data_IF_915486420659
#
_entry.id   IF_915486420659
#
_cell.length_a   1.000
_cell.length_b   1.000
_cell.length_c   1.000
_cell.angle_alpha   90.00
_cell.angle_beta   90.00
_cell.angle_gamma   90.00
#
_symmetry.space_group_name_H-M   'P 1'
#
loop_
_entity.id
_entity.type
_entity.pdbx_description
1 polymer ?
#
# COMPACT_ATOMS: atom_id res chain seq x y z
N UNK A 1 -16.32 3.12 11.02
CA UNK A 1 -15.88 4.17 10.00
C UNK A 1 -17.40 4.47 9.34
N UNK A 2 -18.17 5.61 9.50
CA UNK A 2 -19.21 5.50 8.49
C UNK A 2 -18.71 6.13 6.87
N UNK A 3 -19.78 6.14 5.83
CA UNK A 3 -19.42 6.68 4.52
C UNK A 3 -19.20 8.07 4.50
N UNK A 4 -20.10 9.04 5.42
CA UNK A 4 -19.31 10.10 5.63
C UNK A 4 -18.46 10.35 6.30
N UNK A 5 -17.35 10.00 6.72
CA UNK A 5 -16.00 9.99 7.72
C UNK A 5 -14.90 9.63 6.35
N UNK A 6 -15.27 8.98 4.75
CA UNK A 6 -14.25 8.52 3.66
C UNK A 6 -14.47 10.23 2.83
N UNK A 7 -13.77 10.71 3.44
CA UNK A 7 -13.65 12.23 2.89
C UNK A 7 -12.08 12.13 2.01
N UNK A 8 -11.87 12.46 0.53
CA UNK A 8 -10.50 12.86 0.03
C UNK A 8 -10.24 14.16 0.64
N UNK A 9 -8.65 14.31 1.30
CA UNK A 9 -7.97 15.29 1.82
C UNK A 9 -6.87 15.43 0.80
N UNK A 10 -6.51 16.76 0.43
CA UNK A 10 -5.38 17.12 -0.02
C UNK A 10 -4.33 16.27 -0.61
N UNK A 11 -3.75 16.04 0.72
CA UNK A 11 -2.56 14.95 0.97
C UNK A 11 -2.51 13.38 0.17
N UNK A 12 -3.99 12.90 -0.06
CA UNK A 12 -4.20 11.87 -0.89
C UNK A 12 -3.56 11.90 -2.28
N UNK A 13 -3.87 12.93 -2.78
CA UNK A 13 -3.94 13.42 -4.20
C UNK A 13 -2.05 13.46 -4.45
N UNK A 14 -1.52 14.27 -3.69
CA UNK A 14 -0.18 14.06 -3.54
C UNK A 14 0.49 12.50 -3.41
N UNK A 15 -0.06 11.71 -2.42
CA UNK A 15 0.58 10.56 -2.76
C UNK A 15 -0.02 9.76 -3.56
N UNK A 16 -0.93 9.90 -4.41
CA UNK A 16 -1.49 9.38 -5.47
C UNK A 16 -1.00 10.04 -6.98
N UNK A 17 -0.56 11.09 -7.12
CA UNK A 17 0.67 11.49 -7.54
C UNK A 17 1.96 11.18 -7.75
N UNK A 18 2.32 11.22 -6.79
CA UNK A 18 4.17 10.27 -6.69
C UNK A 18 3.73 9.29 -7.05
N UNK A 19 2.85 8.58 -6.12
CA UNK A 19 2.84 6.68 -6.57
C UNK A 19 2.77 6.53 -8.05
N UNK A 20 1.44 7.08 -8.30
CA UNK A 20 1.27 7.29 -10.28
C UNK A 20 2.14 7.74 -11.10
N UNK A 21 2.60 9.10 -10.94
CA UNK A 21 3.88 9.56 -11.81
C UNK A 21 4.82 8.53 -11.75
N UNK A 22 5.24 8.33 -10.59
CA UNK A 22 6.81 7.31 -10.24
C UNK A 22 6.49 6.52 -11.18
N UNK A 23 5.59 5.34 -11.15
CA UNK A 23 5.24 4.34 -11.70
C UNK A 23 5.16 4.30 -13.24
N UNK A 24 4.31 5.43 -13.89
CA UNK A 24 4.14 6.26 -14.99
C UNK A 24 5.63 7.02 -15.84
N UNK A 25 6.48 7.22 -14.99
CA UNK A 25 7.86 7.49 -15.35
C UNK A 25 8.77 6.17 -14.79
N UNK A 26 8.78 5.50 -14.40
CA UNK A 26 10.03 4.55 -14.36
C UNK A 26 9.12 3.33 -15.64
N UNK A 27 8.10 3.34 -15.97
CA UNK A 27 7.15 2.20 -17.15
C UNK A 27 7.83 2.82 -18.22
N UNK A 28 7.81 4.41 -18.60
CA UNK A 28 8.02 4.94 -19.45
C UNK A 28 9.84 5.10 -19.91
N UNK A 29 10.70 4.55 -18.94
CA UNK A 29 11.80 4.77 -18.73
C UNK A 29 12.49 3.22 -18.80
N UNK A 30 11.37 2.50 -18.48
CA UNK A 30 11.58 0.99 -19.24
C UNK A 30 11.64 0.67 -20.55
N UNK A 31 10.29 1.07 -21.28
CA UNK A 31 9.69 1.33 -22.24
C UNK A 31 11.02 1.67 -23.38
N UNK A 32 11.59 2.84 -23.02
CA UNK A 32 12.87 3.17 -23.77
C UNK A 32 14.06 2.51 -24.17
N UNK A 33 14.44 2.04 -22.32
CA UNK A 33 15.68 1.15 -22.60
C UNK A 33 15.53 0.18 -23.22
N UNK A 34 14.16 -0.86 -22.94
CA UNK A 34 14.03 -2.01 -23.34
C UNK A 34 13.83 -1.27 -25.19
N UNK A 35 13.50 -0.72 -25.56
CA UNK A 35 13.64 -0.13 -27.46
C UNK A 35 14.82 0.38 -27.68
N UNK A 36 15.72 1.13 -26.93
CA UNK A 36 16.88 1.79 -27.35
C UNK A 36 18.29 0.17 -27.82
N UNK A 37 18.16 -0.44 -26.22
CA UNK A 37 18.66 -1.40 -26.09
C UNK A 37 18.26 -3.26 -26.19
N UNK A 38 18.45 -3.57 -27.75
CA UNK A 38 17.95 -5.07 -27.69
C UNK A 38 18.81 -6.03 -27.24
N UNK A 39 19.52 -5.94 -26.64
CA UNK A 39 20.81 -7.04 -25.66
C UNK A 39 20.31 -6.34 -24.48
N UNK A 40 19.28 -5.60 -23.99
CA UNK A 40 18.63 -5.86 -22.38
C UNK A 40 18.02 -6.93 -21.89
N UNK A 41 18.73 -8.07 -21.67
CA UNK A 41 18.20 -10.00 -21.50
C UNK A 41 17.07 -9.47 -20.45
N UNK A 42 16.53 -10.57 -20.10
CA UNK A 42 15.33 -10.85 -19.35
C UNK A 42 15.71 -10.55 -18.08
N UNK A 43 16.52 -10.87 -17.32
CA UNK A 43 16.70 -10.33 -16.09
C UNK A 43 16.54 -8.75 -15.59
N UNK A 44 16.97 -7.92 -16.97
CA UNK A 44 16.57 -6.29 -16.62
C UNK A 44 15.38 -6.18 -16.54
N UNK A 45 14.48 -6.72 -17.68
CA UNK A 45 12.71 -6.50 -17.57
C UNK A 45 12.76 -6.89 -16.52
N UNK A 46 12.83 -7.97 -16.10
CA UNK A 46 11.84 -8.52 -14.36
C UNK A 46 12.53 -7.74 -13.40
N UNK A 47 13.34 -6.89 -13.19
CA UNK A 47 14.19 -6.10 -12.10
C UNK A 47 13.38 -4.92 -12.29
N UNK A 48 13.27 -4.52 -14.20
CA UNK A 48 12.08 -3.21 -13.87
C UNK A 48 10.71 -3.31 -13.70
N UNK A 49 10.44 -4.46 -14.18
CA UNK A 49 8.96 -4.77 -13.82
C UNK A 49 8.78 -4.79 -12.07
N UNK A 50 9.48 -5.38 -11.52
CA UNK A 50 9.25 -5.75 -10.22
C UNK A 50 9.67 -4.65 -9.11
N UNK A 51 10.52 -3.27 -9.93
CA UNK A 51 10.58 -2.10 -9.56
C UNK A 51 8.86 -1.18 -9.49
N UNK A 52 8.50 -1.39 -10.78
CA UNK A 52 7.10 -0.68 -11.30
C UNK A 52 6.34 -1.62 -10.38
N UNK A 53 6.10 -3.28 -9.85
CA UNK A 53 5.32 -3.58 -9.45
C UNK A 53 5.40 -2.92 -8.37
N UNK A 54 6.27 -2.93 -7.21
CA UNK A 54 6.55 -2.31 -6.29
C UNK A 54 5.60 -0.88 -5.96
N UNK A 55 5.94 -0.30 -6.78
CA UNK A 55 5.42 1.07 -7.03
C UNK A 55 4.02 1.09 -7.12
N UNK A 56 3.40 0.64 -8.02
CA UNK A 56 2.17 0.79 -8.32
C UNK A 56 0.73 -0.13 -7.69
N UNK A 57 1.33 -1.24 -6.88
CA UNK A 57 0.97 -2.41 -5.95
C UNK A 57 0.05 -1.49 -4.79
N UNK A 58 -1.49 -1.62 -4.90
CA UNK A 58 -1.81 -0.62 -3.99
C UNK A 58 -1.89 -1.17 -2.54
N UNK A 59 -2.04 -0.22 -1.96
CA UNK A 59 -2.12 -0.82 -0.31
C UNK A 59 -2.95 -1.46 0.41
N UNK A 60 -2.30 -1.95 0.71
CA UNK A 60 -3.27 -3.46 1.80
C UNK A 60 -4.33 -2.89 2.26
N UNK A 61 -5.37 -3.60 2.83
CA UNK A 61 -6.62 -3.37 3.47
C UNK A 61 -6.27 -3.28 5.37
N UNK A 62 -5.23 -4.51 5.25
CA UNK A 62 -4.50 -4.41 6.68
C UNK A 62 -3.71 -3.10 7.13
N UNK A 63 -3.48 -2.65 6.53
CA UNK A 63 -2.78 -0.87 6.45
C UNK A 63 -3.68 -0.18 7.49
N UNK A 64 -5.23 -0.31 7.39
CA UNK A 64 -5.65 0.37 8.67
C UNK A 64 -5.98 -0.57 9.61
N UNK A 65 -5.68 -1.57 10.26
CA UNK A 65 -5.51 -2.13 11.46
C UNK A 65 -4.39 -1.61 11.90
N UNK A 66 -2.42 -1.79 11.07
CA UNK A 66 -1.72 -1.20 11.32
C UNK A 66 -1.48 0.11 11.90
N UNK A 67 -1.96 1.26 11.06
CA UNK A 67 -2.05 2.94 11.66
C UNK A 67 -3.41 2.88 12.53
N UNK A 68 -4.35 2.29 12.73
CA UNK A 68 -4.74 2.48 14.13
C UNK A 68 -4.28 1.78 15.23
N UNK A 69 -3.57 0.61 15.16
CA UNK A 69 -2.39 0.46 16.47
C UNK A 69 -1.45 1.34 16.32
N UNK A 70 -0.69 2.20 15.37
CA UNK A 70 -0.05 3.53 15.55
C UNK A 70 -0.29 4.83 15.93
N UNK A 71 -1.95 4.68 16.24
CA UNK A 71 -2.27 6.03 16.59
C UNK A 71 -2.89 6.96 15.13
N UNK A 72 -2.95 6.33 13.99
CA UNK A 72 -2.89 7.28 12.67
C UNK A 72 -4.66 7.26 12.78
N UNK A 73 -4.72 8.41 11.13
CA UNK A 73 -6.02 8.63 10.65
C UNK A 73 -6.70 7.47 10.00
N UNK A 74 -7.73 6.20 10.90
CA UNK A 74 -8.23 5.07 9.99
C UNK A 74 -9.35 5.39 8.94
N UNK A 75 -10.49 6.27 9.07
CA UNK A 75 -11.04 6.84 7.96
C UNK A 75 -9.72 7.70 6.73
N UNK A 76 -8.96 8.42 6.93
CA UNK A 76 -8.13 9.03 6.00
C UNK A 76 -7.45 8.12 5.22
N UNK A 77 -6.94 6.38 6.10
CA UNK A 77 -6.16 5.39 5.30
C UNK A 77 -6.93 4.97 4.29
N UNK A 78 -8.19 4.28 4.65
CA UNK A 78 -9.17 3.90 4.26
C UNK A 78 -9.37 4.62 2.56
N UNK A 79 -9.88 5.71 3.26
CA UNK A 79 -10.01 6.80 1.71
C UNK A 79 -8.68 6.45 0.78
N UNK A 80 -8.01 6.81 1.02
CA UNK A 80 -6.48 6.27 -0.05
C UNK A 80 -6.31 4.99 -0.31
N UNK A 81 -6.91 3.70 0.40
CA UNK A 81 -6.95 2.70 0.09
C UNK A 81 -7.98 2.37 -1.32
N UNK A 82 -8.90 2.98 -1.29
CA UNK A 82 -9.95 3.09 -2.42
C UNK A 82 -9.92 4.09 -3.51
N UNK A 83 -8.80 4.88 -3.25
CA UNK A 83 -8.50 5.86 -4.42
C UNK A 83 -7.09 5.20 -4.72
N UNK A 84 -6.38 4.46 -4.44
CA UNK A 84 -5.14 4.05 -4.88
C UNK A 84 -5.70 2.83 -5.99
N UNK A 85 -6.41 1.95 -5.31
CA UNK A 85 -7.12 0.27 -6.18
C UNK A 85 -7.59 0.98 -7.53
N UNK A 86 -8.47 2.25 -7.23
CA UNK A 86 -9.08 2.70 -8.41
C UNK A 86 -8.22 3.53 -9.52
N UNK A 87 -6.59 3.84 -9.16
CA UNK A 87 -5.86 4.43 -9.83
C UNK A 87 -4.89 3.02 -10.27
N UNK A 88 -4.61 2.58 -9.86
CA UNK A 88 -4.36 1.06 -10.24
C UNK A 88 -4.73 0.85 -11.32
N UNK A 89 -5.85 0.12 -11.20
CA UNK A 89 -7.01 -0.45 -12.31
C UNK A 89 -6.86 0.82 -13.76
N UNK A 90 -7.02 1.67 -13.85
CA UNK A 90 -6.31 2.72 -14.88
C UNK A 90 -5.25 2.69 -15.42
N UNK A 91 -3.94 2.30 -14.47
CA UNK A 91 -2.48 2.94 -14.66
C UNK A 91 -1.89 1.39 -15.20
N UNK A 92 -2.19 0.59 -14.87
CA UNK A 92 -1.68 -1.00 -14.86
C UNK A 92 -2.08 -1.25 -16.66
N UNK A 93 -3.11 -1.23 -16.72
CA UNK A 93 -3.60 -1.45 -17.93
C UNK A 93 -3.10 -0.87 -19.20
N UNK A 94 -2.49 0.80 -18.72
CA UNK A 94 -2.24 1.70 -19.88
C UNK A 94 -0.31 2.15 -19.99
N UNK A 95 -0.02 1.70 -18.67
CA UNK A 95 1.31 1.39 -18.47
C UNK A 95 2.35 -0.14 -19.21
N UNK A 96 1.61 -1.05 -18.29
CA UNK A 96 2.32 -2.31 -18.18
C UNK A 96 2.32 -2.74 -19.72
N UNK A 97 1.40 -2.76 -20.53
CA UNK A 97 1.77 -3.20 -21.58
C UNK A 97 2.94 -2.61 -22.64
N UNK A 98 3.33 -1.50 -22.39
CA UNK A 98 4.31 -0.79 -22.93
C UNK A 98 5.65 -1.63 -22.92
N UNK A 99 5.91 -2.48 -21.34
CA UNK A 99 7.05 -2.58 -21.01
C UNK A 99 6.80 -3.90 -21.00
N UNK A 100 6.07 -4.83 -20.86
CA UNK A 100 5.60 -6.33 -21.04
C UNK A 100 4.31 -6.45 -22.03
N UNK A 101 4.68 -6.65 -23.33
CA UNK A 101 3.30 -6.59 -24.35
C UNK A 101 2.87 -7.79 -23.79
N UNK A 102 1.70 -8.20 -23.05
CA UNK A 102 0.94 -8.95 -23.00
C UNK A 102 -0.30 -9.28 -23.95
N UNK A 103 0.07 -10.39 -24.92
CA UNK A 103 -0.55 -10.59 -26.40
C UNK A 103 -1.92 -10.56 -25.87
N UNK A 104 -2.79 -10.34 -26.65
CA UNK A 104 -4.13 -10.01 -26.78
C UNK A 104 -5.26 -9.66 -25.62
N UNK A 105 -4.39 -9.05 -24.65
CA UNK A 105 -5.49 -8.40 -23.46
C UNK A 105 -5.20 -6.71 -23.81
N UNK A 106 -6.83 -6.32 -24.34
CA UNK A 106 -7.25 -5.01 -24.36
C UNK A 106 -7.30 -4.16 -23.01
N UNK A 107 -7.28 -3.11 -22.80
CA UNK A 107 -7.38 -1.83 -21.84
C UNK A 107 -8.52 -2.04 -21.56
N UNK A 108 -9.97 -2.40 -21.73
CA UNK A 108 -11.21 -2.60 -20.96
C UNK A 108 -11.20 -4.10 -20.10
N UNK A 109 -10.84 -5.12 -20.93
CA UNK A 109 -10.41 -6.62 -20.06
C UNK A 109 -9.27 -6.41 -19.45
N UNK A 110 -7.88 -6.13 -19.16
CA UNK A 110 -7.52 -5.86 -18.29
C UNK A 110 -8.10 -4.89 -16.77
N UNK A 111 -8.67 -3.61 -17.43
CA UNK A 111 -9.40 -3.08 -16.62
C UNK A 111 -10.53 -3.88 -15.54
N UNK A 112 -11.21 -4.38 -16.33
CA UNK A 112 -12.36 -5.21 -15.84
C UNK A 112 -11.82 -6.44 -14.84
N UNK A 113 -10.62 -6.76 -15.30
CA UNK A 113 -10.00 -8.10 -14.34
C UNK A 113 -9.43 -7.32 -13.27
N UNK A 114 -8.92 -6.52 -12.86
CA UNK A 114 -8.27 -5.61 -12.29
C UNK A 114 -9.47 -5.10 -10.84
N UNK A 115 -10.58 -4.93 -11.60
CA UNK A 115 -11.85 -3.92 -11.00
C UNK A 115 -12.75 -5.29 -10.14
N UNK A 116 -12.76 -6.55 -10.88
CA UNK A 116 -13.07 -7.74 -10.56
C UNK A 116 -13.03 -8.29 -9.55
N UNK A 117 -11.29 -7.95 -9.32
CA UNK A 117 -10.22 -8.61 -8.32
C UNK A 117 -10.43 -7.55 -7.13
N UNK A 118 -10.89 -6.41 -7.33
CA UNK A 118 -10.18 -5.29 -6.49
C UNK A 118 -11.74 -5.16 -5.52
N UNK A 119 -12.77 -5.31 -6.47
CA UNK A 119 -14.46 -4.68 -6.04
C UNK A 119 -14.76 -6.06 -5.07
N UNK A 120 -14.56 -7.01 -4.57
CA UNK A 120 -14.86 -8.08 -3.58
C UNK A 120 -13.86 -7.66 -2.73
N UNK A 121 -12.08 -7.32 -2.68
CA UNK A 121 -11.80 -7.52 -2.00
C UNK A 121 -11.67 -6.28 -1.06
N UNK A 122 -12.56 -5.20 -1.71
CA UNK A 122 -12.96 -3.68 -0.95
C UNK A 122 -13.81 -3.36 -0.44
N UNK A 123 -14.93 -3.62 -1.70
CA UNK A 123 -16.51 -3.29 -1.16
C UNK A 123 -16.72 -4.22 -0.36
N UNK A 124 -16.80 -5.51 -0.54
CA UNK A 124 -17.59 -6.39 -0.11
C UNK A 124 -17.51 -6.49 1.41
N UNK A 125 -16.57 -5.93 2.12
CA UNK A 125 -16.32 -6.51 3.32
C UNK A 125 -16.39 -4.97 4.09
N UNK A 126 -16.69 -3.76 3.67
CA UNK A 126 -16.89 -2.51 3.59
C UNK A 126 -18.54 -2.86 3.87
N UNK A 127 -19.50 -3.33 2.85
CA UNK A 127 -20.48 -3.50 2.90
C UNK A 127 -21.22 -4.46 3.66
N UNK A 128 -20.42 -5.49 4.39
CA UNK A 128 -20.52 -6.58 5.04
C UNK A 128 -20.71 -5.59 6.82
N UNK A 129 -19.70 -5.02 6.75
CA UNK A 129 -19.34 -4.08 8.44
C UNK A 129 -20.34 -3.36 8.23
N UNK A 130 -20.98 -2.89 7.13
CA UNK A 130 -22.08 -1.65 7.58
C UNK A 130 -23.51 -2.50 7.39
N UNK A 131 -23.77 -3.31 6.73
CA UNK A 131 -24.98 -4.42 6.95
C UNK A 131 -24.92 -4.65 8.43
N UNK A 132 -23.88 -5.77 8.81
CA UNK A 132 -23.55 -6.17 10.73
C UNK A 132 -24.06 -4.86 11.48
N UNK A 133 -23.67 -3.89 11.23
CA UNK A 133 -23.67 -2.33 12.11
C UNK A 133 -24.96 -2.24 12.42
N UNK A 134 -25.88 -2.23 10.76
CA UNK A 134 -27.26 -1.31 10.82
C UNK A 134 -28.19 -2.90 11.15
N UNK A 135 -28.24 -3.76 10.31
CA UNK A 135 -29.32 -4.59 10.43
C UNK A 135 -28.95 -5.75 11.90
N UNK A 136 -27.66 -5.86 12.38
CA UNK A 136 -27.24 -6.65 13.74
C UNK A 136 -26.96 -5.97 14.24
N UNK A 137 -27.34 -5.22 15.12
CA UNK A 137 -26.28 -4.38 16.65
C UNK A 137 -26.08 -5.64 17.40
N UNK A 138 -26.73 -6.56 17.72
CA UNK A 138 -26.34 -8.01 18.77
C UNK A 138 -24.99 -8.02 18.24
N UNK A 139 -24.69 -8.64 17.24
CA UNK A 139 -23.69 -8.75 16.21
C UNK A 139 -22.49 -8.37 16.45
N UNK A 140 -22.52 -7.14 15.78
CA UNK A 140 -21.68 -5.71 15.99
C UNK A 140 -21.19 -5.62 17.62
N UNK A 141 -21.82 -5.73 18.40
CA UNK A 141 -22.06 -5.02 20.16
C UNK A 141 -20.85 -6.36 20.05
N UNK A 142 -21.03 -7.57 19.94
CA UNK A 142 -20.53 -9.39 20.18
C UNK A 142 -18.71 -8.88 19.59
N UNK A 143 -18.84 -8.44 18.34
CA UNK A 143 -18.00 -8.70 17.42
C UNK A 143 -16.70 -7.02 18.23
N UNK A 144 -17.67 -6.08 18.42
CA UNK A 144 -16.58 -5.20 19.00
C UNK A 144 -16.09 -5.62 20.71
N UNK A 145 -16.52 -6.43 20.96
CA UNK A 145 -15.54 -7.09 22.34
C UNK A 145 -14.42 -7.31 21.72
N UNK A 146 -14.18 -7.85 20.79
CA UNK A 146 -12.79 -8.55 20.30
C UNK A 146 -11.83 -7.14 19.22
N UNK A 147 -11.13 -6.37 19.95
CA UNK A 147 -10.76 -5.03 19.54
C UNK A 147 -9.73 -5.53 18.69
N UNK A 148 -9.01 -6.50 18.87
CA UNK A 148 -7.79 -7.42 18.31
C UNK A 148 -8.05 -8.16 17.33
N UNK A 149 -8.93 -8.78 17.33
CA UNK A 149 -9.29 -9.44 16.43
C UNK A 149 -8.87 -9.47 15.25
N UNK A 150 -9.10 -8.60 14.25
CA UNK A 150 -8.72 -8.11 12.92
C UNK A 150 -6.58 -8.06 12.60
N UNK A 151 -6.16 -7.88 13.97
CA UNK A 151 -5.07 -7.94 14.11
C UNK A 151 -4.17 -9.44 14.04
N UNK A 152 -4.85 -9.78 14.94
CA UNK A 152 -4.76 -11.83 14.61
C UNK A 152 -5.29 -12.74 13.41
N UNK A 153 -6.28 -11.83 12.21
CA UNK A 153 -6.35 -12.01 11.04
C UNK A 153 -5.51 -11.59 9.93
N UNK A 154 -4.75 -10.81 10.49
CA UNK A 154 -4.00 -9.82 9.39
C UNK A 154 -3.04 -10.83 9.81
N UNK A 155 -2.13 -11.15 11.02
CA UNK A 155 -0.99 -11.66 11.26
C UNK A 155 -0.71 -13.16 11.09
N UNK A 156 -2.09 -14.00 10.71
CA UNK A 156 -2.35 -15.28 10.42
C UNK A 156 -2.33 -15.13 8.82
N UNK A 157 -2.87 -14.62 8.65
CA UNK A 157 -2.59 -14.25 6.29
C UNK A 157 -1.03 -13.59 6.17
N UNK A 158 -0.77 -13.00 7.00
CA UNK A 158 1.06 -12.48 6.69
C UNK A 158 1.41 -13.72 6.63
N UNK A 159 1.60 -15.02 7.49
CA UNK A 159 2.41 -15.76 7.49
C UNK A 159 2.12 -16.94 6.14
N UNK A 160 0.82 -16.81 5.89
CA UNK A 160 0.43 -17.42 4.47
C UNK A 160 1.03 -16.59 3.28
N UNK A 161 1.28 -15.55 3.66
CA UNK A 161 1.99 -14.92 2.25
C UNK A 161 3.54 -15.02 2.25
N UNK A 162 3.91 -15.41 3.47
CA UNK A 162 5.26 -15.31 4.18
C UNK A 162 5.79 -16.72 3.37
N UNK A 163 5.00 -17.63 3.60
CA UNK A 163 5.25 -19.30 3.14
C UNK A 163 4.74 -19.35 1.20
N UNK A 164 4.40 -18.37 0.67
CA UNK A 164 4.03 -18.71 -0.35
C UNK A 164 4.89 -18.14 -0.93
N UNK A 165 5.61 -16.84 -0.50
CA UNK A 165 6.96 -16.47 -1.24
C UNK A 165 8.30 -17.18 -1.31
N UNK A 166 8.35 -17.81 0.34
CA UNK A 166 9.52 -18.80 0.22
C UNK A 166 9.05 -20.01 -0.84
N UNK A 167 8.05 -20.14 -0.88
CA UNK A 167 7.71 -21.23 -2.28
C UNK A 167 8.32 -21.06 -3.47
N UNK A 168 7.55 -19.79 -3.51
CA UNK A 168 8.37 -19.36 -4.95
C UNK A 168 9.66 -19.12 -5.01
N UNK A 169 10.27 -18.51 -3.71
CA UNK A 169 11.57 -18.00 -4.37
C UNK A 169 13.05 -19.82 -4.66
N UNK A 170 12.18 -20.71 -3.37
CA UNK A 170 12.29 -22.22 -3.26
C UNK A 170 12.16 -22.83 -4.80
N UNK A 171 11.25 -22.93 -5.51
CA UNK A 171 11.35 -23.02 -7.21
C UNK A 171 11.53 -22.20 -8.02
N UNK A 172 11.99 -21.44 -8.03
CA UNK A 172 12.16 -19.86 -8.91
C UNK A 172 14.03 -20.88 -9.41
N UNK A 173 14.28 -21.00 -10.86
CA UNK A 173 15.39 -21.08 -11.21
C UNK A 173 16.16 -20.01 -11.67
N UNK A 174 16.09 -19.13 -11.03
CA UNK A 174 16.29 -17.93 -10.54
C UNK A 174 17.74 -17.68 -9.90
N UNK A 175 18.86 -17.07 -10.77
CA UNK A 175 20.46 -17.29 -10.20
C UNK A 175 20.08 -16.25 -8.68
N UNK A 176 20.96 -16.73 -8.24
CA UNK A 176 21.59 -16.12 -6.16
C UNK A 176 21.26 -14.82 -6.51
N UNK A 177 22.02 -14.00 -7.50
CA UNK A 177 22.31 -13.15 -7.50
C UNK A 177 21.24 -12.20 -7.77
N UNK A 178 20.33 -12.65 -8.65
CA UNK A 178 19.00 -12.06 -9.48
C UNK A 178 18.24 -12.19 -8.04
N UNK A 179 18.18 -13.11 -7.25
CA UNK A 179 17.54 -13.28 -6.19
C UNK A 179 17.75 -11.59 -5.11
N UNK A 180 19.04 -11.75 -4.69
CA UNK A 180 19.65 -10.47 -4.42
C UNK A 180 19.43 -9.47 -4.92
N UNK A 181 19.25 -8.73 -6.24
CA UNK A 181 19.09 -7.76 -6.64
C UNK A 181 17.52 -7.63 -6.63
N UNK A 182 16.69 -8.79 -6.73
CA UNK A 182 15.11 -8.60 -6.27
C UNK A 182 14.92 -8.00 -5.14
N UNK A 183 15.61 -8.14 -3.94
CA UNK A 183 15.55 -8.41 -2.56
C UNK A 183 16.15 -6.88 -2.03
N UNK A 184 17.00 -6.58 -3.12
CA UNK A 184 17.62 -4.84 -2.55
C UNK A 184 16.61 -4.18 -3.49
N UNK A 185 15.77 -3.62 -4.56
CA UNK A 185 15.31 -2.93 -5.51
C UNK A 185 13.89 -3.26 -4.32
N UNK A 186 13.35 -4.18 -3.90
CA UNK A 186 12.17 -4.33 -2.62
C UNK A 186 12.18 -3.63 -2.09
N UNK A 187 13.54 -3.81 -1.04
CA UNK A 187 14.01 -2.70 0.00
C UNK A 187 13.90 -1.53 0.07
N UNK A 188 14.64 -1.20 -1.22
CA UNK A 188 15.16 0.14 -1.60
C UNK A 188 13.34 1.25 -2.15
N UNK A 189 12.56 0.05 -2.72
CA UNK A 189 11.13 0.87 -3.19
C UNK A 189 10.77 0.72 -1.53
N UNK A 190 10.87 0.54 -0.66
CA UNK A 190 10.02 0.00 0.54
C UNK A 190 10.34 0.96 1.23
N UNK A 191 12.05 1.29 1.83
CA UNK A 191 12.10 2.33 2.35
C UNK A 191 11.75 3.66 1.95
N UNK A 192 11.91 4.02 0.47
CA UNK A 192 11.48 4.88 -0.03
C UNK A 192 9.86 5.31 -0.19
N UNK A 193 9.48 4.45 -0.16
CA UNK A 193 8.13 4.64 0.35
C UNK A 193 7.14 4.68 1.18
N UNK A 194 7.81 4.54 2.30
CA UNK A 194 7.68 4.74 3.83
C UNK A 194 7.62 6.41 3.90
N UNK A 195 9.58 6.57 3.46
CA UNK A 195 10.31 7.45 4.17
C UNK A 195 9.10 9.25 3.35
N UNK A 196 9.21 8.38 1.98
CA UNK A 196 8.17 9.68 0.88
C UNK A 196 6.70 10.03 1.25
N UNK A 197 5.94 9.10 2.23
CA UNK A 197 4.37 8.95 2.40
C UNK A 197 4.67 9.96 3.72
N UNK A 198 5.95 9.39 5.09
CA UNK A 198 6.00 10.20 6.23
C UNK A 198 6.52 12.12 5.80
N UNK A 199 7.06 11.76 4.83
CA UNK A 199 7.66 13.53 4.55
C UNK A 199 6.43 13.99 4.03
N UNK A 200 5.56 13.55 2.91
CA UNK A 200 4.36 14.26 2.69
C UNK A 200 3.40 14.87 3.78
N UNK A 201 2.98 13.50 4.68
CA UNK A 201 2.35 13.63 5.78
C UNK A 201 2.74 14.87 6.51
N UNK A 202 4.36 15.03 6.97
CA UNK A 202 4.92 16.10 7.78
C UNK A 202 4.97 17.95 6.74
N UNK A 203 5.00 17.53 5.44
CA UNK A 203 4.98 19.13 4.83
C UNK A 203 3.71 19.08 4.56
N UNK A 204 2.31 18.52 4.84
CA UNK A 204 1.37 18.69 4.88
C UNK A 204 0.83 19.52 6.19
N UNK A 205 1.48 20.80 6.51
CA UNK A 205 1.70 21.40 7.68
C UNK A 205 0.61 22.41 7.28
N UNK A 206 -0.82 22.09 7.54
CA UNK A 206 -2.17 23.34 8.35
C UNK A 206 -2.16 24.07 7.24
N UNK A 207 -2.85 23.50 5.98
CA UNK A 207 -3.70 24.85 5.14
C UNK A 207 -5.31 25.28 5.96
N UNK A 208 -5.69 23.82 6.76
CA UNK A 208 -6.56 24.26 7.87
C UNK A 208 -6.99 24.92 8.83
N UNK A 209 -5.60 25.21 9.38
CA UNK A 209 -5.55 26.16 10.29
C UNK A 209 -5.41 27.36 10.21
N UNK A 210 -6.25 27.93 8.93
CA UNK A 210 -6.14 29.68 8.90
C UNK A 210 -8.00 29.98 9.03
N UNK A 211 -8.50 29.07 9.68
CA UNK A 211 -10.07 29.78 10.34
C UNK A 211 -10.26 29.57 12.15
N UNK A 212 -9.07 29.33 12.79
CA UNK A 212 -8.94 29.65 14.26
C UNK A 212 -9.06 30.86 14.49
N UNK A 213 -9.25 31.78 14.79
CA UNK A 213 -8.12 32.91 15.63
C UNK A 213 -7.07 32.72 16.81
N UNK A 214 -6.16 33.39 16.43
CA UNK A 214 -4.94 32.71 17.23
C UNK A 214 -5.34 33.39 18.87
N UNK A 215 -6.05 32.88 19.41
CA UNK A 215 -6.12 33.60 20.45
C UNK A 215 -6.25 32.20 21.90
N UNK A 216 -5.11 31.36 21.94
CA UNK A 216 -4.96 30.67 23.08
C UNK A 216 -3.21 30.41 23.13
N UNK A 217 -2.50 30.92 24.28
CA UNK A 217 -1.36 30.65 24.05
C UNK A 217 -0.93 29.28 25.07
N UNK A 218 -1.75 28.46 24.92
CA UNK A 218 -1.98 27.31 26.01
C UNK A 218 -1.51 25.92 25.41
N UNK A 219 -0.29 25.29 25.94
CA UNK A 219 0.44 23.93 25.90
C UNK A 219 -0.20 22.59 25.64
N UNK A 220 -1.87 23.06 25.80
CA UNK A 220 -2.75 21.74 25.39
C UNK A 220 -3.00 21.97 23.55
N UNK A 221 -2.80 23.17 23.44
CA UNK A 221 -2.88 23.29 21.56
C UNK A 221 -1.72 23.27 20.87
N UNK A 222 -0.55 23.20 21.26
CA UNK A 222 0.55 22.83 20.90
C UNK A 222 0.74 21.00 21.11
N UNK A 223 0.19 20.31 22.10
CA UNK A 223 -0.02 19.05 22.32
C UNK A 223 -0.82 18.28 21.77
N UNK A 224 -1.80 18.65 21.27
CA UNK A 224 -3.00 18.25 20.28
C UNK A 224 -2.38 18.92 18.21
N UNK A 225 -1.67 19.64 18.35
CA UNK A 225 -1.05 20.18 17.00
C UNK A 225 -0.21 19.10 17.02
N UNK A 226 0.83 18.76 17.62
CA UNK A 226 2.16 17.70 17.75
C UNK A 226 1.18 16.09 17.40
N UNK A 227 0.11 15.73 17.90
CA UNK A 227 -0.38 14.36 18.07
C UNK A 227 -1.35 13.89 16.45
N UNK A 228 -1.84 15.21 16.33
CA UNK A 228 -2.40 15.35 14.68
C UNK A 228 -0.93 15.15 13.91
N UNK A 229 -0.27 15.53 13.97
CA UNK A 229 1.10 15.63 12.94
C UNK A 229 1.64 14.29 13.05
N UNK A 230 1.53 13.91 13.98
CA UNK A 230 2.13 12.34 14.25
C UNK A 230 1.15 11.58 13.69
N UNK A 231 0.48 12.01 13.47
CA UNK A 231 -0.71 10.92 13.12
C UNK A 231 -1.07 11.04 11.52
N UNK A 232 -0.42 12.14 11.42
CA UNK A 232 -0.91 12.57 10.11
C UNK A 232 0.28 11.87 8.97
N UNK A 233 1.56 11.55 9.61
CA UNK A 233 2.85 11.33 9.20
C UNK A 233 2.39 9.36 9.24
N UNK A 234 2.57 9.09 10.25
CA UNK A 234 1.80 8.01 10.50
C UNK A 234 1.15 7.14 9.05
N UNK A 235 -0.28 7.59 9.00
CA UNK A 235 -1.12 7.63 7.88
C UNK A 235 -0.75 7.61 6.87
N UNK A 236 0.02 8.88 6.13
CA UNK A 236 0.61 8.69 5.19
C UNK A 236 1.47 8.04 4.70
N UNK A 237 2.39 7.95 5.47
CA UNK A 237 3.61 6.87 5.78
C UNK A 237 3.08 5.46 5.32
N UNK A 238 1.79 4.67 6.37
CA UNK A 238 1.41 3.73 6.11
C UNK A 238 0.47 3.53 4.58
N UNK A 239 -0.02 4.44 4.15
CA UNK A 239 -1.02 4.74 2.91
C UNK A 239 0.16 4.27 1.33
N UNK A 240 1.30 5.04 1.86
CA UNK A 240 2.12 4.75 0.69
C UNK A 240 2.86 3.56 1.19
N UNK A 241 3.92 3.27 1.62
CA UNK A 241 4.17 1.80 2.30
C UNK A 241 3.74 1.06 2.15
N UNK A 242 2.52 0.46 2.52
CA UNK A 242 1.95 -0.95 3.50
C UNK A 242 1.62 -1.40 1.71
N UNK A 243 2.13 -2.35 1.15
CA UNK A 243 1.11 -3.13 0.07
C UNK A 243 0.70 -4.05 0.35
N UNK A 244 -0.32 -4.77 -0.84
CA UNK A 244 -1.07 -5.40 -0.86
C UNK A 244 -0.26 -7.28 -1.65
N UNK A 245 0.15 -8.20 -1.05
CA UNK A 245 1.13 -8.74 -1.32
C UNK A 245 0.31 -9.44 -1.94
N UNK A 246 -0.76 -10.11 -1.85
CA UNK A 246 -1.52 -10.79 -2.71
C UNK A 246 -2.01 -10.44 -3.89
N UNK A 247 -2.22 -9.01 -4.22
CA UNK A 247 -2.40 -8.17 -5.04
C UNK A 247 -1.12 -8.53 -5.85
N UNK A 248 -0.17 -7.96 -5.14
CA UNK A 248 1.06 -7.70 -6.01
C UNK A 248 0.88 -9.22 -6.88
N UNK A 249 1.50 -10.38 -5.89
CA UNK A 249 1.81 -11.58 -6.99
C UNK A 249 0.69 -12.18 -7.97
N UNK A 250 -0.61 -11.49 -7.78
CA UNK A 250 -1.90 -11.87 -8.89
C UNK A 250 -1.48 -10.68 -9.51
N UNK A 251 -1.17 -9.34 -9.59
CA UNK A 251 -1.05 -8.62 -11.16
C UNK A 251 0.38 -9.12 -11.35
N UNK A 252 1.45 -9.56 -11.00
CA UNK A 252 2.72 -10.34 -11.73
C UNK A 252 2.22 -11.14 -12.79
N UNK A 253 1.70 -12.27 -12.18
CA UNK A 253 0.76 -13.50 -12.78
C UNK A 253 0.56 -12.87 -14.19
N UNK A 254 -0.54 -12.38 -13.93
CA UNK A 254 -1.71 -11.52 -15.09
C UNK A 254 -0.88 -10.87 -16.24
N UNK A 255 -0.27 -9.62 -15.75
CA UNK A 255 0.13 -8.78 -16.57
C UNK A 255 1.89 -8.28 -16.36
N UNK A 256 2.93 -9.19 -15.92
CA UNK A 256 3.86 -8.97 -16.22
C UNK A 256 4.32 -10.60 -15.91
N UNK A 257 5.73 -10.70 -16.01
CA UNK A 257 6.87 -11.64 -15.56
C UNK A 257 6.82 -12.82 -14.17
N UNK A 258 5.94 -13.75 -14.47
CA UNK A 258 5.56 -14.73 -13.24
C UNK A 258 6.59 -14.42 -11.74
N UNK A 259 8.45 -14.72 -12.61
CA UNK A 259 9.42 -14.15 -11.28
C UNK A 259 8.79 -12.61 -10.73
N UNK A 260 8.59 -11.83 -11.38
CA UNK A 260 8.43 -10.50 -10.71
C UNK A 260 7.59 -10.82 -9.42
N UNK A 261 6.97 -12.06 -9.08
CA UNK A 261 6.13 -11.71 -7.86
C UNK A 261 6.54 -12.19 -7.03
N UNK A 262 8.03 -12.92 -6.92
CA UNK A 262 9.23 -12.66 -5.63
C UNK A 262 9.27 -11.39 -5.45
N UNK A 263 9.09 -10.44 -5.96
CA UNK A 263 9.68 -9.24 -5.60
C UNK A 263 8.61 -8.27 -5.20
N UNK A 264 7.06 -8.90 -5.17
CA UNK A 264 6.20 -8.08 -4.46
C UNK A 264 5.71 -9.06 -3.00
N UNK A 265 6.22 -10.35 -2.99
CA UNK A 265 6.85 -11.06 -2.02
C UNK A 265 8.14 -10.83 -1.36
N UNK A 266 8.97 -10.41 -1.63
CA UNK A 266 10.05 -9.44 -0.73
C UNK A 266 9.87 -8.26 0.01
N UNK A 267 9.18 -7.36 -1.04
CA UNK A 267 8.74 -6.36 -0.61
C UNK A 267 7.99 -6.52 0.94
N UNK A 268 6.72 -7.39 0.90
CA UNK A 268 5.98 -7.57 1.58
C UNK A 268 6.80 -8.08 3.04
N UNK A 269 7.75 -8.93 3.09
CA UNK A 269 9.48 -9.34 4.30
C UNK A 269 9.42 -7.71 4.79
N UNK A 270 9.93 -6.97 4.28
CA UNK A 270 10.68 -5.63 4.44
C UNK A 270 9.36 -4.61 5.03
N UNK A 271 8.47 -4.68 4.61
CA UNK A 271 7.04 -3.58 5.21
C UNK A 271 6.67 -4.49 6.54
N UNK A 272 6.94 -5.83 6.83
CA UNK A 272 6.17 -6.07 8.17
C UNK A 272 7.40 -6.33 8.86
N UNK A 273 8.85 -5.96 8.43
CA UNK A 273 9.77 -5.69 9.84
C UNK A 273 9.69 -4.06 10.23
N UNK A 274 9.47 -3.68 9.17
CA UNK A 274 8.98 -2.08 9.24
C UNK A 274 8.04 -1.86 10.09
N UNK A 275 6.86 -2.41 9.82
CA UNK A 275 5.61 -2.29 10.59
C UNK A 275 5.96 -3.01 12.35
N UNK A 276 6.51 -4.21 12.50
CA UNK A 276 7.04 -4.84 13.86
C UNK A 276 7.87 -3.99 14.58
N UNK A 277 8.63 -3.05 13.59
CA UNK A 277 9.56 -2.10 14.67
C UNK A 277 8.62 -1.12 15.03
N UNK A 278 7.83 -0.54 14.16
CA UNK A 278 7.03 0.92 15.00
C UNK A 278 6.15 0.53 15.45
N UNK A 279 5.47 -0.78 15.51
CA UNK A 279 4.55 -1.26 17.03
C UNK A 279 5.07 -1.47 17.88
N UNK A 280 6.33 -1.62 17.87
CA UNK A 280 7.48 -2.50 19.20
C UNK A 280 7.96 -1.06 19.76
N UNK A 281 8.28 0.12 18.88
CA UNK A 281 8.61 1.33 19.56
C UNK A 281 7.24 2.21 19.92
N UNK A 282 6.27 2.11 19.49
CA UNK A 282 4.74 2.78 20.08
C UNK A 282 4.46 2.08 21.04
N UNK A 283 4.53 0.48 21.33
CA UNK A 283 4.52 0.21 22.77
C UNK A 283 5.33 0.10 23.67
N UNK A 284 6.89 0.79 23.79
CA UNK A 284 7.62 1.14 24.36
C UNK A 284 7.09 2.97 25.21
N UNK A 285 7.16 3.30 23.95
CA UNK A 285 6.68 4.78 24.73
C UNK A 285 5.51 4.81 25.33
N UNK A 286 4.23 3.78 25.11
CA UNK A 286 2.99 3.81 25.91
C UNK A 286 3.56 3.50 27.82
N UNK A 287 4.40 2.61 27.36
CA UNK A 287 5.21 2.08 28.88
C UNK A 287 5.89 3.09 29.89
N UNK A 288 6.36 3.84 29.14
CA UNK A 288 7.40 5.18 29.59
C UNK A 288 6.83 6.26 30.37
N UNK A 289 5.46 6.05 30.02
CA UNK A 289 4.32 7.31 30.10
C UNK A 289 3.80 6.91 31.21
#
# INVERSE_FOLDING_TARGET
IEPKDLKPHRWHWWLLLIQGGLFSALGLLAYWILSAFTVAGRDWAVLMEGAMLCLICPTATAAAVVTRKLGGDVPGITTYIILINLLTAVLVPLIVPLVHPVAEIDFWTAFSMIMAKVFPLLIMPCMAAWLVRYLFPKVHRWLMRFPDLAFYIWAFALTLAIALTTRFIVHSEMSVMMLLLMALISLVCCVFQFAMGRFVGRCYRSGDCRSEPAMTSDCHARLDRASMQASREITAGQSLGQKNTIFAIWMAYTFMTPETSIVGGLYSIWHNIYNSWQLYRASKDTKDC
#
